data_IF_447714173035
#
_entry.id   IF_447714173035
#
_cell.length_a   1.000
_cell.length_b   1.000
_cell.length_c   1.000
_cell.angle_alpha   90.00
_cell.angle_beta   90.00
_cell.angle_gamma   90.00
#
_symmetry.space_group_name_H-M   'P 1'
#
loop_
_entity.id
_entity.type
_entity.pdbx_description
1 polymer ?
#
# COMPACT_ATOMS: atom_id res chain seq x y z
N UNK A 1 -2.57 -7.77 -7.47
CA UNK A 1 -3.62 -6.58 -7.26
C UNK A 1 -3.95 -6.17 -8.55
N UNK A 2 -5.26 -5.64 -8.39
CA UNK A 2 -5.95 -5.47 -9.31
C UNK A 2 -5.67 -3.42 -9.51
N UNK A 3 -6.86 -2.86 -11.13
CA UNK A 3 -6.71 -1.86 -11.22
C UNK A 3 -8.34 -1.62 -11.23
N UNK A 4 -8.66 -0.20 -10.78
CA UNK A 4 -10.31 0.63 -11.57
C UNK A 4 -10.08 1.13 -12.35
N UNK A 5 -11.10 1.35 -13.32
CA UNK A 5 -11.11 2.62 -13.95
C UNK A 5 -12.45 2.76 -14.49
N UNK A 6 -12.86 3.54 -13.67
CA UNK A 6 -14.74 4.38 -13.61
C UNK A 6 -14.42 5.77 -15.23
N UNK A 7 -14.75 5.38 -16.04
CA UNK A 7 -14.37 6.52 -17.02
C UNK A 7 -15.34 6.51 -18.18
N UNK A 8 -15.74 8.25 -18.78
CA UNK A 8 -16.55 8.43 -20.21
C UNK A 8 -15.79 7.75 -21.57
N UNK A 9 -14.25 7.41 -21.17
CA UNK A 9 -13.05 7.46 -22.58
C UNK A 9 -13.27 5.50 -22.31
N UNK A 10 -13.56 4.55 -23.29
CA UNK A 10 -13.28 3.08 -23.57
C UNK A 10 -11.65 3.09 -23.52
N UNK A 11 -10.83 3.47 -23.85
CA UNK A 11 -9.56 3.15 -23.63
C UNK A 11 -8.45 3.45 -22.34
N UNK A 12 -9.58 3.92 -20.95
CA UNK A 12 -8.93 4.16 -20.14
C UNK A 12 -8.36 2.88 -19.08
N UNK A 13 -8.90 2.27 -19.53
CA UNK A 13 -8.21 0.43 -18.74
C UNK A 13 -6.85 0.75 -19.79
N UNK A 14 -6.64 0.38 -20.74
CA UNK A 14 -5.43 0.36 -21.26
C UNK A 14 -4.35 0.85 -20.58
N UNK A 15 -4.16 1.59 -19.93
CA UNK A 15 -2.92 2.43 -19.55
C UNK A 15 -2.76 1.71 -18.30
N UNK A 16 -3.87 1.40 -17.41
CA UNK A 16 -3.39 0.45 -16.12
C UNK A 16 -3.04 -1.15 -15.89
N UNK A 17 -3.29 -1.84 -17.36
CA UNK A 17 -3.46 -3.59 -18.03
C UNK A 17 -1.51 -3.78 -17.12
N UNK A 18 -0.69 -3.55 -16.76
CA UNK A 18 0.04 -3.75 -16.20
C UNK A 18 -0.12 -4.27 -14.66
N UNK A 19 -1.19 -3.49 -14.20
CA UNK A 19 -1.28 -4.10 -12.72
C UNK A 19 -2.19 -5.48 -12.24
N UNK A 20 -2.60 -5.87 -13.89
CA UNK A 20 -3.05 -7.75 -14.10
C UNK A 20 -2.62 -8.38 -14.79
N UNK A 21 -3.26 -9.44 -15.13
CA UNK A 21 -3.31 -10.62 -16.12
C UNK A 21 -4.68 -10.87 -16.84
N UNK A 22 -5.44 -10.15 -16.10
CA UNK A 22 -7.04 -9.90 -17.05
C UNK A 22 -7.40 -8.55 -16.52
N UNK A 23 -8.20 -8.66 -17.71
CA UNK A 23 -9.19 -7.17 -18.25
C UNK A 23 -10.54 -7.28 -18.16
N UNK A 24 -11.35 -7.18 -17.63
CA UNK A 24 -12.83 -7.08 -18.34
C UNK A 24 -13.55 -5.00 -18.09
N UNK A 25 -14.01 -4.93 -19.16
CA UNK A 25 -15.00 -3.84 -18.96
C UNK A 25 -16.07 -3.92 -19.85
N UNK A 26 -17.21 -3.22 -19.19
CA UNK A 26 -18.37 -3.17 -19.06
C UNK A 26 -19.06 -1.35 -19.46
N UNK A 27 -20.12 -1.13 -20.27
CA UNK A 27 -20.42 0.09 -20.64
C UNK A 27 -21.82 0.34 -19.71
N UNK A 28 -22.17 1.01 -18.90
CA UNK A 28 -23.40 1.22 -18.06
C UNK A 28 -23.91 2.76 -17.79
N UNK A 29 -24.77 2.96 -18.42
CA UNK A 29 -25.03 4.98 -18.30
C UNK A 29 -24.21 5.87 -18.89
N UNK A 30 -23.66 5.49 -19.32
CA UNK A 30 -23.05 6.83 -20.74
C UNK A 30 -21.45 6.22 -19.83
N UNK A 31 -21.20 5.44 -19.07
CA UNK A 31 -19.45 5.41 -18.08
C UNK A 31 -19.13 3.62 -18.60
N UNK A 32 -17.89 3.58 -18.78
CA UNK A 32 -17.26 2.38 -18.77
C UNK A 32 -16.58 2.13 -17.08
N UNK A 33 -17.20 1.01 -16.94
CA UNK A 33 -16.52 0.59 -15.88
C UNK A 33 -15.51 -0.87 -15.88
N UNK A 34 -14.52 -0.39 -15.85
CA UNK A 34 -13.28 -1.12 -16.04
C UNK A 34 -12.54 -1.72 -14.48
N UNK A 35 -11.93 -3.34 -14.69
CA UNK A 35 -11.38 -4.00 -13.99
C UNK A 35 -10.18 -4.49 -14.36
N UNK A 36 -8.59 -4.40 -13.69
CA UNK A 36 -7.52 -5.26 -14.46
C UNK A 36 -7.37 -5.87 -13.11
N UNK A 37 -7.57 -7.26 -13.39
CA UNK A 37 -7.39 -8.33 -12.50
C UNK A 37 -6.04 -9.02 -12.26
N UNK A 38 -5.63 -9.41 -11.05
CA UNK A 38 -3.95 -10.06 -10.62
C UNK A 38 -5.09 -11.48 -10.19
N UNK A 39 -5.21 -12.28 -10.40
CA UNK A 39 -5.53 -13.46 -9.14
C UNK A 39 -4.79 -13.93 -8.68
N UNK A 40 -4.84 -14.19 -6.97
CA UNK A 40 -4.14 -14.36 -6.24
C UNK A 40 -4.84 -15.56 -5.38
N UNK A 41 -6.02 -15.79 -5.01
CA UNK A 41 -6.97 -16.33 -4.60
C UNK A 41 -7.72 -17.44 -5.25
N UNK A 42 -7.31 -17.25 -6.54
CA UNK A 42 -8.39 -17.98 -7.18
C UNK A 42 -7.49 -18.29 -9.03
N UNK A 43 -7.29 -19.46 -9.65
CA UNK A 43 -6.36 -19.77 -11.09
C UNK A 43 -7.47 -18.69 -12.13
N UNK A 44 -6.14 -18.12 -12.55
CA UNK A 44 -6.66 -17.23 -13.98
C UNK A 44 -8.08 -17.93 -14.92
N UNK A 45 -9.17 -16.80 -15.07
CA UNK A 45 -10.30 -17.61 -15.65
C UNK A 45 -11.34 -17.68 -14.75
N UNK A 46 -11.09 -18.43 -13.31
CA UNK A 46 -11.77 -18.36 -12.20
C UNK A 46 -12.07 -17.49 -11.05
N UNK A 47 -13.15 -17.59 -10.42
CA UNK A 47 -14.05 -16.57 -9.18
C UNK A 47 -14.58 -15.53 -10.16
N UNK A 48 -14.95 -14.70 -8.95
CA UNK A 48 -16.23 -13.98 -9.81
C UNK A 48 -15.40 -12.65 -10.35
N UNK A 49 -15.72 -12.03 -11.95
CA UNK A 49 -15.03 -11.24 -12.58
C UNK A 49 -15.72 -10.05 -11.69
N UNK A 50 -14.87 -9.31 -12.44
CA UNK A 50 -15.62 -7.35 -11.83
C UNK A 50 -15.15 -6.67 -13.36
N UNK A 51 -16.43 -5.76 -13.21
CA UNK A 51 -17.01 -5.16 -12.52
C UNK A 51 -18.38 -6.51 -11.85
N UNK A 52 -18.77 -6.35 -10.60
CA UNK A 52 -19.65 -7.29 -10.42
C UNK A 52 -21.04 -6.81 -10.26
N UNK A 53 -22.19 -7.13 -10.84
CA UNK A 53 -23.33 -6.63 -10.62
C UNK A 53 -23.97 -6.82 -9.47
N UNK A 54 -24.68 -5.91 -8.80
CA UNK A 54 -25.34 -6.39 -7.32
C UNK A 54 -27.11 -6.67 -7.86
N UNK A 55 -27.14 -7.73 -6.63
CA UNK A 55 -28.22 -8.01 -6.79
C UNK A 55 -29.44 -6.84 -6.29
N UNK A 56 -30.59 -6.82 -6.79
CA UNK A 56 -31.82 -5.74 -6.41
C UNK A 56 -31.79 -4.85 -7.07
N UNK A 57 -30.84 -4.64 -8.08
CA UNK A 57 -30.60 -3.49 -8.98
C UNK A 57 -29.89 -2.19 -8.22
N UNK A 58 -28.95 -3.13 -7.20
CA UNK A 58 -28.38 -1.81 -6.56
C UNK A 58 -26.72 -1.83 -7.58
N UNK A 59 -26.60 -2.12 -8.86
CA UNK A 59 -25.52 -1.18 -9.73
C UNK A 59 -24.30 -2.12 -9.59
N UNK A 60 -23.06 -1.80 -9.47
CA UNK A 60 -21.95 -1.92 -9.85
C UNK A 60 -20.85 -1.66 -8.41
N UNK A 61 -19.99 -2.64 -8.69
CA UNK A 61 -18.98 -2.89 -7.71
C UNK A 61 -17.67 -3.34 -8.42
N UNK A 62 -16.76 -2.37 -8.18
CA UNK A 62 -15.41 -2.26 -8.41
C UNK A 62 -14.69 -2.34 -7.19
N UNK A 63 -13.64 -3.38 -7.25
CA UNK A 63 -13.02 -3.60 -5.72
C UNK A 63 -11.59 -3.64 -6.09
N UNK A 64 -10.51 -3.18 -5.79
CA UNK A 64 -9.25 -3.76 -5.39
C UNK A 64 -8.36 -3.71 -4.18
N UNK A 65 -8.18 -4.73 -3.99
CA UNK A 65 -7.83 -5.36 -2.87
C UNK A 65 -7.76 -6.36 -2.14
N UNK A 66 -7.47 -6.62 -0.64
CA UNK A 66 -8.21 -7.38 0.13
C UNK A 66 -8.11 -7.48 1.59
N UNK A 67 -9.40 -8.15 1.99
CA UNK A 67 -9.64 -8.23 3.17
C UNK A 67 -9.79 -9.91 3.91
N UNK A 68 -8.79 -9.39 4.66
CA UNK A 68 -8.35 -10.39 5.33
C UNK A 68 -9.50 -11.31 6.58
N UNK A 69 -10.27 -10.48 6.64
CA UNK A 69 -11.05 -11.03 8.28
C UNK A 69 -12.61 -11.08 7.66
N UNK A 70 -12.95 -11.33 6.79
CA UNK A 70 -14.04 -11.28 5.99
C UNK A 70 -14.64 -13.58 6.77
N UNK A 71 -16.27 -12.75 7.30
CA UNK A 71 -16.87 -14.07 7.58
C UNK A 71 -16.70 -15.78 6.96
N UNK A 72 -15.94 -16.31 7.48
CA UNK A 72 -15.53 -17.81 6.99
C UNK A 72 -16.74 -18.39 6.24
N UNK A 73 -17.97 -17.42 6.18
CA UNK A 73 -18.92 -18.82 5.10
C UNK A 73 -19.07 -17.97 3.48
N UNK A 74 -17.91 -17.38 4.01
CA UNK A 74 -17.87 -16.58 2.34
C UNK A 74 -16.32 -17.29 1.86
N UNK A 75 -16.69 -17.77 0.66
CA UNK A 75 -15.22 -18.63 -0.09
C UNK A 75 -14.42 -17.35 -0.28
N UNK A 76 -14.89 -16.15 -0.34
CA UNK A 76 -13.31 -15.09 -0.82
C UNK A 76 -14.40 -13.28 -0.69
N UNK A 77 -13.58 -12.58 -0.19
CA UNK A 77 -13.54 -11.36 0.01
C UNK A 77 -14.52 -10.57 -0.76
N UNK A 78 -14.48 -11.17 -2.25
CA UNK A 78 -15.34 -10.40 -3.20
C UNK A 78 -16.79 -10.99 -3.12
N UNK A 79 -16.85 -11.91 -2.68
CA UNK A 79 -17.96 -12.54 -2.74
C UNK A 79 -18.71 -12.15 -1.54
N UNK A 80 -18.41 -11.82 0.02
CA UNK A 80 -18.99 -11.14 0.52
C UNK A 80 -18.92 -9.37 0.54
N UNK A 81 -18.14 -9.28 0.18
CA UNK A 81 -18.26 -7.71 -0.49
C UNK A 81 -19.53 -7.85 -1.56
N UNK A 82 -19.88 -8.50 -2.70
CA UNK A 82 -20.87 -8.46 -3.73
C UNK A 82 -22.12 -8.72 -2.12
N UNK A 83 -22.26 -9.20 -1.22
CA UNK A 83 -23.28 -9.59 -0.76
C UNK A 83 -23.41 -8.40 0.11
N UNK A 84 -22.66 -7.85 0.47
CA UNK A 84 -22.54 -6.87 1.46
C UNK A 84 -23.41 -5.64 0.62
N UNK A 85 -23.05 -5.01 -0.37
CA UNK A 85 -23.32 -3.72 -0.81
C UNK A 85 -24.53 -4.21 -1.76
N UNK A 86 -24.98 -5.40 -1.79
CA UNK A 86 -26.19 -6.00 -2.30
C UNK A 86 -27.30 -6.11 -1.39
N UNK A 87 -26.75 -5.89 -0.09
CA UNK A 87 -28.12 -5.89 0.71
C UNK A 87 -28.28 -5.06 1.98
N UNK A 88 -27.73 -4.20 2.21
CA UNK A 88 -27.15 -3.27 2.49
C UNK A 88 -27.16 -1.65 2.23
N UNK A 89 -27.31 -1.03 3.38
CA UNK A 89 -27.32 0.60 2.99
C UNK A 89 -26.02 1.01 3.27
N UNK A 90 -25.29 2.22 3.04
CA UNK A 90 -24.00 2.63 2.86
C UNK A 90 -23.94 2.89 4.60
N UNK A 91 -24.32 3.51 5.05
CA UNK A 91 -24.24 3.37 6.86
C UNK A 91 -24.15 2.13 7.13
N UNK A 92 -24.94 1.18 6.86
CA UNK A 92 -24.29 -0.50 7.41
C UNK A 92 -22.42 -1.06 6.76
N UNK A 93 -22.30 -0.55 5.61
CA UNK A 93 -21.26 -0.73 4.95
C UNK A 93 -20.42 -0.34 5.80
N UNK A 94 -20.09 1.07 5.90
CA UNK A 94 -19.10 1.73 6.42
C UNK A 94 -18.75 1.42 7.97
N UNK A 95 -19.60 0.84 8.48
CA UNK A 95 -19.94 0.54 9.85
C UNK A 95 -19.03 -0.71 9.97
N UNK A 96 -19.08 -1.81 8.75
CA UNK A 96 -18.39 -3.02 8.91
C UNK A 96 -17.33 -3.18 8.16
N UNK A 97 -17.06 -1.59 7.10
CA UNK A 97 -15.76 -1.39 7.16
C UNK A 97 -14.70 -0.31 8.05
N UNK A 98 -14.88 -0.39 9.10
CA UNK A 98 -14.49 0.32 10.18
C UNK A 98 -13.83 -0.97 10.65
N UNK A 99 -14.09 -2.40 10.98
CA UNK A 99 -13.61 -3.39 11.38
C UNK A 99 -12.76 -4.47 9.83
N UNK A 100 -12.47 -3.64 9.08
CA UNK A 100 -11.84 -4.82 7.91
C UNK A 100 -10.84 -4.74 8.34
N UNK A 101 -9.61 -5.63 8.16
CA UNK A 101 -8.39 -5.87 8.19
C UNK A 101 -7.97 -6.21 6.92
N UNK A 102 -6.99 -5.43 6.24
CA UNK A 102 -6.68 -5.36 4.60
C UNK A 102 -6.49 -4.15 4.64
N UNK A 103 -7.07 -4.06 2.62
CA UNK A 103 -6.53 -2.69 1.84
C UNK A 103 -7.06 -2.95 0.88
N UNK A 104 -7.71 -1.61 0.44
CA UNK A 104 -8.96 -1.81 -0.54
C UNK A 104 -8.92 -0.58 -0.91
N UNK A 105 -9.11 -0.48 -2.13
CA UNK A 105 -10.27 0.52 -2.95
C UNK A 105 -11.63 0.18 -3.66
N UNK A 106 -12.14 0.95 -3.39
CA UNK A 106 -13.68 0.49 -3.67
C UNK A 106 -14.63 1.62 -4.25
N UNK A 107 -15.54 1.62 -5.35
CA UNK A 107 -16.12 2.01 -6.34
C UNK A 107 -17.35 1.57 -6.46
N UNK A 108 -18.12 2.01 -5.90
CA UNK A 108 -20.21 1.58 -6.04
C UNK A 108 -20.79 2.59 -6.95
N UNK A 109 -21.03 1.94 -8.37
CA UNK A 109 -21.47 2.38 -9.20
C UNK A 109 -23.16 2.52 -9.01
N UNK A 110 -24.48 3.39 -8.91
CA UNK A 110 -25.55 2.99 -8.78
C UNK A 110 -25.85 4.28 -9.20
N UNK A 111 -27.34 4.24 -10.44
CA UNK A 111 -27.70 5.09 -11.00
C UNK A 111 -27.39 6.51 -11.61
N UNK A 112 -25.91 6.54 -12.51
CA UNK A 112 -25.41 7.20 -12.12
C UNK A 112 -24.62 8.10 -10.96
N UNK A 113 -24.71 7.50 -9.65
CA UNK A 113 -24.08 8.00 -8.52
C UNK A 113 -22.89 6.75 -8.59
N UNK A 114 -21.75 7.47 -7.91
CA UNK A 114 -20.58 6.97 -8.09
C UNK A 114 -20.30 6.99 -6.45
N UNK A 115 -20.18 5.75 -5.77
CA UNK A 115 -19.67 6.45 -4.07
C UNK A 115 -18.03 5.17 -4.26
N UNK A 116 -16.57 6.03 -3.29
CA UNK A 116 -15.76 5.47 -3.73
C UNK A 116 -15.37 6.38 -1.99
N UNK A 117 -14.02 5.16 -1.73
CA UNK A 117 -13.59 5.20 -0.66
C UNK A 117 -12.06 4.22 -1.13
N UNK A 118 -11.43 4.17 0.30
CA UNK A 118 -9.71 3.53 0.38
C UNK A 118 -9.64 3.02 2.00
N UNK A 119 -9.03 2.34 2.05
CA UNK A 119 -8.48 1.88 3.13
C UNK A 119 -7.57 3.58 3.96
N UNK A 120 -8.29 3.42 5.19
CA UNK A 120 -7.41 3.97 6.08
C UNK A 120 -5.94 4.59 5.91
N UNK A 121 -5.51 3.99 5.43
CA UNK A 121 -3.83 3.86 5.61
C UNK A 121 -3.54 4.13 3.81
N UNK A 122 -4.70 4.64 2.66
CA UNK A 122 -4.08 4.57 1.18
C UNK A 122 -3.46 3.75 1.02
N UNK A 123 -3.41 2.18 1.31
CA UNK A 123 -2.85 1.37 0.75
C UNK A 123 -3.24 0.91 -0.38
N UNK A 124 -4.19 0.86 -0.97
CA UNK A 124 -4.89 1.60 -2.24
C UNK A 124 -5.17 2.70 -2.55
N UNK A 125 -5.09 3.41 -3.57
CA UNK A 125 -5.19 4.41 -3.78
C UNK A 125 -6.52 4.58 -5.13
N UNK A 126 -7.13 5.77 -4.88
CA UNK A 126 -8.04 6.32 -6.18
C UNK A 126 -7.97 7.82 -6.69
N UNK A 127 -8.03 7.64 -7.70
CA UNK A 127 -8.33 9.21 -8.23
C UNK A 127 -9.19 9.81 -8.89
N UNK A 128 -9.48 11.15 -9.36
CA UNK A 128 -10.90 11.59 -9.64
C UNK A 128 -10.18 12.74 -10.52
N UNK A 129 -11.15 12.70 -11.48
CA UNK A 129 -10.86 14.20 -12.42
C UNK A 129 -11.81 15.11 -11.61
N UNK A 130 -12.16 16.40 -12.73
CA UNK A 130 -13.61 17.00 -12.82
C UNK A 130 -14.64 16.74 -13.39
N UNK A 131 -14.19 15.95 -14.01
CA UNK A 131 -15.49 15.15 -14.87
C UNK A 131 -16.47 13.81 -13.58
N UNK A 132 -15.94 13.83 -12.74
CA UNK A 132 -16.18 12.38 -11.99
C UNK A 132 -15.66 11.44 -12.41
N UNK A 133 -14.77 11.23 -13.49
CA UNK A 133 -13.87 9.58 -14.21
C UNK A 133 -13.33 9.90 -12.52
N UNK A 134 -13.11 7.77 -12.20
CA UNK A 134 -12.34 7.77 -11.31
C UNK A 134 -11.12 6.77 -11.42
N UNK A 135 -10.12 6.23 -11.66
CA UNK A 135 -8.94 5.81 -11.70
C UNK A 135 -8.16 5.28 -10.70
N UNK A 136 -7.38 3.96 -10.57
CA UNK A 136 -6.58 3.68 -9.44
C UNK A 136 -5.06 4.27 -9.79
N UNK A 137 -5.26 5.28 -11.11
CA UNK A 137 -3.98 5.82 -11.98
C UNK A 137 -3.59 6.89 -12.31
N UNK A 138 -2.97 7.99 -11.72
CA UNK A 138 -3.40 9.39 -12.54
C UNK A 138 -3.82 9.63 -13.97
N UNK A 139 -2.59 9.27 -14.59
CA UNK A 139 -1.95 9.58 -16.18
C UNK A 139 -3.41 9.21 -17.04
N UNK A 140 -4.68 8.07 -16.62
CA UNK A 140 -5.50 8.03 -17.29
C UNK A 140 -6.59 8.86 -17.04
N UNK A 141 -6.46 9.79 -15.84
CA UNK A 141 -7.54 11.05 -15.79
C UNK A 141 -7.27 12.35 -16.22
N UNK A 142 -5.96 12.33 -16.84
CA UNK A 142 -5.35 13.69 -16.90
C UNK A 142 -5.90 13.94 -18.68
N UNK A 143 -6.66 14.76 -18.95
CA UNK A 143 -6.74 15.80 -20.15
C UNK A 143 -5.74 16.77 -20.51
N UNK A 144 -5.07 17.24 -20.04
CA UNK A 144 -3.98 18.41 -20.50
C UNK A 144 -2.87 17.92 -19.44
N UNK A 145 -1.68 17.22 -20.52
CA UNK A 145 -0.38 17.19 -19.38
C UNK A 145 0.04 18.02 -19.84
N UNK A 146 0.17 19.24 -19.66
CA UNK A 146 0.86 20.77 -19.77
C UNK A 146 0.39 21.47 -18.50
N UNK A 147 -1.33 21.43 -18.23
CA UNK A 147 -1.92 21.81 -16.67
C UNK A 147 -1.15 21.23 -15.43
N UNK A 148 -0.05 21.62 -15.61
CA UNK A 148 0.61 21.33 -14.27
C UNK A 148 -0.47 22.24 -12.55
N UNK A 149 0.12 21.49 -11.68
CA UNK A 149 -0.50 22.17 -10.45
C UNK A 149 0.84 22.67 -9.97
N UNK A 150 1.46 23.71 -9.81
CA UNK A 150 2.55 24.53 -8.97
C UNK A 150 2.73 24.50 -7.74
N UNK A 151 1.55 24.51 -7.10
CA UNK A 151 1.94 24.09 -5.43
C UNK A 151 1.62 23.06 -5.40
N UNK A 152 1.45 21.46 -5.85
CA UNK A 152 1.80 20.59 -5.54
C UNK A 152 3.35 20.42 -6.08
N UNK A 153 3.86 20.95 -7.14
CA UNK A 153 5.32 20.90 -7.19
C UNK A 153 6.02 21.43 -6.30
N UNK A 154 6.07 23.03 -5.90
CA UNK A 154 6.53 23.57 -4.61
C UNK A 154 6.46 22.65 -3.47
N UNK A 155 4.79 22.03 -3.27
CA UNK A 155 5.31 21.32 -1.99
C UNK A 155 6.07 20.49 -1.94
N UNK A 156 5.92 19.39 -3.18
CA UNK A 156 6.81 18.08 -3.00
C UNK A 156 8.65 18.55 -3.49
N UNK A 157 8.46 19.60 -3.79
CA UNK A 157 10.28 20.06 -3.82
C UNK A 157 10.57 20.16 -2.67
N UNK A 158 10.00 20.80 -1.92
CA UNK A 158 10.23 21.04 -0.36
C UNK A 158 10.51 19.67 0.33
N UNK A 159 9.15 19.51 0.82
CA UNK A 159 8.48 18.02 1.67
C UNK A 159 9.39 16.43 0.93
N UNK A 160 9.16 16.45 -0.33
CA UNK A 160 9.56 15.29 -0.82
C UNK A 160 8.20 14.83 -1.02
N UNK A 161 7.08 15.07 -0.73
CA UNK A 161 5.67 14.44 -0.70
C UNK A 161 4.79 15.73 -0.74
N UNK A 162 3.45 15.26 -0.84
CA UNK A 162 2.52 16.25 -0.41
C UNK A 162 1.18 15.95 0.60
N UNK A 163 0.61 16.59 1.26
CA UNK A 163 -0.05 16.04 2.23
C UNK A 163 -1.62 15.90 1.96
N UNK A 164 -1.97 16.83 0.93
CA UNK A 164 -3.25 16.87 0.46
C UNK A 164 -3.80 16.03 -0.63
N UNK A 165 -4.98 16.48 -1.24
CA UNK A 165 -5.89 15.36 -2.56
C UNK A 165 -5.32 15.88 -3.66
N UNK A 166 -4.02 17.18 -3.56
CA UNK A 166 -3.52 17.54 -4.65
C UNK A 166 -2.79 16.23 -5.55
N UNK A 167 -2.24 16.47 -6.89
CA UNK A 167 -1.88 15.29 -7.75
C UNK A 167 -0.53 16.44 -8.59
N UNK A 168 0.04 16.40 -9.20
CA UNK A 168 0.75 16.91 -10.28
C UNK A 168 0.19 17.61 -11.50
N UNK A 169 -1.40 16.92 -11.69
CA UNK A 169 -1.95 17.93 -12.46
C UNK A 169 -3.12 18.82 -12.14
N UNK A 170 -3.67 19.77 -12.08
CA UNK A 170 -4.60 20.62 -11.64
C UNK A 170 -6.15 20.01 -11.83
N UNK A 171 -6.50 19.45 -13.04
CA UNK A 171 -7.79 18.54 -13.31
C UNK A 171 -7.62 17.14 -12.54
N UNK A 172 -6.91 16.60 -11.48
CA UNK A 172 -6.52 15.26 -11.17
C UNK A 172 -6.58 15.48 -9.65
N UNK A 173 -7.52 14.89 -8.59
CA UNK A 173 -7.03 15.08 -7.50
C UNK A 173 -7.67 13.03 -6.55
N UNK A 174 -6.74 13.00 -6.03
CA UNK A 174 -6.83 11.59 -4.78
C UNK A 174 -7.94 11.94 -3.89
N UNK A 175 -8.10 10.88 -4.06
CA UNK A 175 -9.35 10.24 -3.06
C UNK A 175 -8.62 10.07 -1.91
N UNK A 176 -9.20 11.05 -0.93
CA UNK A 176 -8.55 10.84 0.67
C UNK A 176 -8.70 9.69 1.05
N UNK A 177 -7.69 9.04 1.67
CA UNK A 177 -7.46 8.14 2.86
C UNK A 177 -8.53 8.05 3.61
N UNK A 178 -9.35 6.87 4.11
CA UNK A 178 -9.72 7.21 5.54
C UNK A 178 -11.54 8.07 5.24
N UNK A 179 -11.86 8.41 4.23
CA UNK A 179 -13.08 9.30 3.34
C UNK A 179 -13.87 8.47 2.30
N UNK A 180 -15.22 8.88 2.59
CA UNK A 180 -16.16 8.25 1.35
C UNK A 180 -16.61 9.34 1.13
N UNK A 181 -16.31 9.46 -0.39
CA UNK A 181 -16.98 10.11 -1.37
C UNK A 181 -18.21 9.47 -2.10
N UNK A 182 -18.93 10.85 -2.50
CA UNK A 182 -20.03 10.86 -3.70
C UNK A 182 -19.83 11.62 -5.02
N UNK A 183 -19.58 10.86 -6.01
CA UNK A 183 -19.73 11.44 -7.19
C UNK A 183 -21.34 11.41 -7.93
N UNK A 184 -21.55 12.61 -7.97
CA UNK A 184 -22.99 12.32 -8.99
C UNK A 184 -22.62 13.23 -10.26
N UNK A 185 -23.83 13.01 -11.03
CA UNK A 185 -23.30 13.15 -12.71
C UNK A 185 -24.23 14.87 -12.83
N UNK A 186 -24.94 15.12 -11.84
CA UNK A 186 -25.39 16.60 -11.72
C UNK A 186 -24.79 17.40 -10.83
N UNK A 187 -23.64 16.88 -10.57
CA UNK A 187 -22.65 17.68 -9.74
C UNK A 187 -20.99 18.17 -10.15
N UNK A 188 -20.93 19.17 -10.54
CA UNK A 188 -19.51 19.51 -10.48
C UNK A 188 -18.07 18.96 -9.89
N UNK A 189 -18.34 18.78 -8.61
CA UNK A 189 -17.72 18.02 -7.20
C UNK A 189 -17.89 17.36 -6.40
N UNK A 190 -17.46 16.45 -6.44
CA UNK A 190 -17.91 15.34 -5.28
C UNK A 190 -18.68 15.83 -4.27
N UNK A 191 -19.07 15.35 -3.21
CA UNK A 191 -19.35 15.23 -1.95
C UNK A 191 -18.79 14.56 -1.13
N UNK A 192 -18.31 14.91 0.13
CA UNK A 192 -17.84 14.00 1.01
C UNK A 192 -18.74 13.83 2.06
N UNK A 193 -19.46 12.59 2.03
CA UNK A 193 -20.04 11.88 3.29
C UNK A 193 -19.47 11.68 3.98
N UNK A 194 -18.66 11.47 4.53
CA UNK A 194 -17.84 11.16 5.79
C UNK A 194 -16.55 11.21 5.74
N UNK A 195 -16.02 11.65 6.63
CA UNK A 195 -14.58 11.50 7.17
C UNK A 195 -13.95 10.75 8.13
N UNK A 196 -12.63 10.24 8.21
CA UNK A 196 -12.64 9.56 9.03
C UNK A 196 -13.36 8.21 9.99
N UNK A 197 -13.79 7.65 8.66
CA UNK A 197 -15.11 6.72 8.86
C UNK A 197 -14.20 5.31 9.69
N UNK A 198 -12.88 5.25 9.51
CA UNK A 198 -12.16 4.12 10.11
C UNK A 198 -11.34 4.89 11.73
N UNK A 199 -11.60 4.31 12.76
CA UNK A 199 -11.07 4.81 13.88
C UNK A 199 -10.15 3.82 14.59
N UNK A 200 -8.60 4.60 14.77
CA UNK A 200 -8.04 3.83 15.16
C UNK A 200 -7.48 3.55 16.81
N UNK A 201 -8.47 4.65 17.65
CA UNK A 201 -8.51 4.33 19.07
C UNK A 201 -7.19 5.03 19.67
N UNK A 202 -6.56 6.58 18.84
CA UNK A 202 -5.33 6.72 18.94
C UNK A 202 -5.78 7.70 20.39
N UNK A 203 -5.21 7.47 21.12
CA UNK A 203 -5.25 8.30 22.71
C UNK A 203 -5.59 7.17 23.81
N UNK A 204 -6.15 5.83 23.40
CA UNK A 204 -6.44 4.85 24.16
C UNK A 204 -5.31 4.07 25.07
N UNK A 205 -5.59 3.89 26.19
CA UNK A 205 -4.33 3.68 27.10
C UNK A 205 -4.42 1.50 26.78
N UNK A 206 -3.62 0.60 26.32
CA UNK A 206 -3.55 -0.67 26.34
C UNK A 206 -4.19 -1.51 27.95
N UNK A 207 -5.13 -2.04 27.61
CA UNK A 207 -5.50 -2.88 28.31
C UNK A 207 -4.74 -3.96 29.30
N UNK A 208 -3.77 -4.34 28.65
CA UNK A 208 -2.75 -5.36 29.02
C UNK A 208 -2.08 -4.88 30.30
N UNK A 209 -1.54 -5.79 30.92
CA UNK A 209 -0.23 -5.62 31.66
C UNK A 209 0.75 -5.40 31.15
N UNK A 210 1.54 -4.50 31.50
CA UNK A 210 3.15 -3.80 30.49
C UNK A 210 3.80 -5.17 30.40
N UNK A 211 4.30 -6.24 31.55
CA UNK A 211 4.64 -7.61 31.54
C UNK A 211 4.59 -8.46 29.88
N UNK A 212 3.33 -8.20 29.77
CA UNK A 212 2.68 -9.04 28.35
C UNK A 212 2.94 -8.67 27.08
N UNK A 213 3.11 -7.05 27.10
CA UNK A 213 3.18 -6.43 25.63
C UNK A 213 3.97 -7.24 24.79
N UNK A 214 4.95 -7.82 25.16
CA UNK A 214 5.43 -8.41 23.87
C UNK A 214 5.09 -9.93 23.23
N UNK A 215 5.05 -10.33 24.37
CA UNK A 215 4.01 -11.60 24.02
C UNK A 215 2.62 -10.91 23.14
N UNK A 216 1.71 -10.05 23.78
CA UNK A 216 0.54 -10.19 22.96
C UNK A 216 1.18 -9.43 21.54
N UNK A 217 2.02 -8.46 21.13
CA UNK A 217 2.24 -7.95 20.02
C UNK A 217 3.04 -8.86 19.41
N UNK A 218 3.62 -10.06 19.86
CA UNK A 218 4.34 -11.54 18.89
C UNK A 218 3.19 -12.27 18.32
N UNK A 219 1.79 -12.38 19.12
CA UNK A 219 0.93 -13.17 18.19
C UNK A 219 -0.01 -12.22 17.54
N UNK A 220 0.03 -10.99 17.39
CA UNK A 220 -0.46 -10.19 16.60
C UNK A 220 0.22 -10.19 15.47
N UNK A 221 1.48 -9.83 15.31
CA UNK A 221 2.21 -9.70 14.14
C UNK A 221 2.21 -11.22 13.78
N UNK A 222 1.97 -12.31 14.12
CA UNK A 222 2.33 -13.49 13.56
C UNK A 222 0.98 -13.74 13.03
N UNK A 223 -0.10 -13.49 13.98
CA UNK A 223 -1.96 -13.63 13.21
C UNK A 223 -1.54 -12.99 12.08
N UNK A 224 -1.31 -11.49 12.06
CA UNK A 224 -1.10 -10.84 10.58
C UNK A 224 -0.28 -11.14 9.44
N UNK A 225 0.86 -11.91 9.42
CA UNK A 225 1.55 -12.62 8.45
C UNK A 225 0.81 -13.83 8.46
N UNK A 226 0.31 -14.05 9.13
CA UNK A 226 -0.23 -15.56 8.91
C UNK A 226 -1.51 -15.18 8.10
N UNK A 227 -2.26 -14.45 8.17
CA UNK A 227 -3.49 -13.82 7.44
C UNK A 227 -2.99 -13.24 6.31
N UNK A 228 -1.78 -12.68 5.89
CA UNK A 228 -1.11 -12.09 4.68
C UNK A 228 -0.63 -12.94 4.00
N UNK A 229 -0.45 -14.44 4.30
CA UNK A 229 0.43 -15.48 3.80
C UNK A 229 -0.74 -16.67 3.34
N UNK A 230 -1.45 -16.69 4.00
CA UNK A 230 -2.60 -18.29 4.12
C UNK A 230 -4.23 -17.35 3.25
N UNK A 231 -4.33 -16.13 2.77
CA UNK A 231 -4.83 -15.83 1.92
C UNK A 231 -4.08 -15.33 0.55
N UNK A 232 -3.52 -16.51 -0.08
CA UNK A 232 -3.24 -16.44 -1.29
C UNK A 232 -2.68 -18.25 -1.63
N UNK A 233 -3.67 -18.37 -2.82
CA UNK A 233 -3.41 -19.68 -3.39
C UNK A 233 -2.25 -19.73 -4.60
N UNK A 234 -1.36 -18.38 -4.23
CA UNK A 234 -0.10 -18.65 -5.31
C UNK A 234 1.15 -18.28 -4.00
N UNK A 235 2.54 -18.98 -4.63
CA UNK A 235 3.89 -18.77 -3.54
C UNK A 235 3.59 -17.26 -3.17
N UNK A 236 4.17 -16.89 -1.76
CA UNK A 236 4.32 -16.04 -0.77
C UNK A 236 6.10 -16.01 -0.79
N UNK A 237 6.28 -14.59 -1.48
CA UNK A 237 7.90 -14.64 -0.88
C UNK A 237 8.25 -12.95 0.19
N UNK A 238 9.14 -12.95 0.20
CA UNK A 238 9.80 -11.72 1.23
C UNK A 238 10.71 -10.78 0.89
N UNK A 239 10.36 -9.73 0.93
CA UNK A 239 11.58 -8.75 1.03
C UNK A 239 12.19 -8.58 2.28
N UNK A 240 14.03 -8.43 2.22
CA UNK A 240 14.92 -8.54 2.82
C UNK A 240 15.79 -7.38 2.81
N UNK A 241 15.72 -6.39 3.83
CA UNK A 241 17.02 -5.25 3.81
C UNK A 241 17.71 -6.15 5.01
N UNK A 242 18.14 -7.02 5.50
CA UNK A 242 19.05 -7.72 6.94
C UNK A 242 18.41 -6.40 8.15
N UNK A 243 17.25 -5.89 7.95
CA UNK A 243 17.07 -5.35 9.23
C UNK A 243 15.65 -5.52 10.13
N UNK A 244 15.63 -5.67 11.36
CA UNK A 244 15.02 -6.30 12.07
C UNK A 244 13.21 -6.68 11.86
N UNK A 245 12.68 -5.10 10.70
CA UNK A 245 11.05 -5.30 10.69
C UNK A 245 11.12 -6.59 9.28
N UNK A 246 11.95 -6.24 8.34
CA UNK A 246 11.92 -7.61 7.35
C UNK A 246 12.07 -9.09 7.76
N UNK A 247 13.17 -8.80 8.36
CA UNK A 247 13.89 -10.38 9.34
C UNK A 247 12.77 -11.04 10.06
N UNK A 248 11.88 -10.10 10.86
CA UNK A 248 10.70 -10.99 11.57
C UNK A 248 9.99 -11.50 10.65
N UNK A 249 8.97 -10.60 9.94
CA UNK A 249 8.52 -11.30 8.50
C UNK A 249 8.84 -12.26 8.15
N UNK A 250 10.03 -12.32 7.80
CA UNK A 250 10.95 -13.60 6.75
C UNK A 250 10.82 -14.86 7.85
N UNK A 251 11.07 -14.91 8.75
CA UNK A 251 11.50 -15.64 9.87
C UNK A 251 9.75 -16.51 10.37
N UNK A 252 9.04 -15.93 10.47
CA UNK A 252 7.51 -16.29 10.68
C UNK A 252 7.16 -17.07 9.77
N UNK A 253 7.06 -16.29 8.50
CA UNK A 253 6.84 -16.67 7.31
C UNK A 253 7.51 -18.62 7.35
N UNK A 254 8.91 -18.08 7.70
CA UNK A 254 9.69 -19.69 7.42
C UNK A 254 9.35 -20.86 8.28
N UNK A 255 8.65 -20.24 9.66
CA UNK A 255 8.20 -21.15 10.83
C UNK A 255 7.18 -21.27 10.38
N UNK A 256 5.85 -20.85 9.83
CA UNK A 256 4.93 -21.48 9.14
C UNK A 256 4.78 -22.72 8.28
N UNK A 257 6.65 -23.14 8.21
CA UNK A 257 6.59 -24.71 6.75
C UNK A 257 6.00 -24.16 5.13
N UNK A 258 6.09 -22.37 4.65
CA UNK A 258 5.52 -22.44 3.94
C UNK A 258 7.00 -22.31 2.83
N UNK A 259 6.88 -22.43 1.92
CA UNK A 259 8.88 -22.51 1.30
C UNK A 259 8.18 -20.93 0.62
N UNK A 260 9.76 -20.13 1.13
CA UNK A 260 9.90 -18.44 1.28
C UNK A 260 10.77 -18.26 0.10
N UNK A 261 11.03 -17.71 -0.68
CA UNK A 261 11.84 -17.21 -0.94
C UNK A 261 12.31 -15.43 -1.02
N UNK A 262 13.40 -15.05 -0.62
CA UNK A 262 13.65 -14.31 0.15
C UNK A 262 14.19 -12.88 -1.38
N UNK A 263 14.17 -11.75 -1.09
CA UNK A 263 14.54 -10.86 -2.37
C UNK A 263 15.42 -9.83 -1.57
N UNK A 264 16.20 -9.35 -1.68
CA UNK A 264 17.33 -8.29 -1.62
C UNK A 264 18.04 -7.50 -2.73
N UNK A 265 18.01 -5.83 -2.51
CA UNK A 265 19.12 -4.94 -3.03
C UNK A 265 20.44 -5.01 -2.76
N UNK A 266 21.58 -5.18 -2.90
CA UNK A 266 22.93 -5.15 -2.33
C UNK A 266 22.99 -4.32 -2.38
N UNK A 267 23.77 -3.51 -0.78
CA UNK A 267 24.30 -2.61 -0.96
C UNK A 267 25.30 -3.04 0.21
N UNK A 268 25.69 -2.09 1.28
CA UNK A 268 26.80 -2.20 2.40
C UNK A 268 26.14 -3.19 3.38
N UNK A 269 24.70 -3.14 3.36
CA UNK A 269 24.13 -4.13 4.61
C UNK A 269 23.61 -5.34 4.14
N UNK A 270 23.96 -5.98 3.11
CA UNK A 270 23.79 -7.45 2.45
C UNK A 270 23.91 -8.11 3.27
N UNK A 271 25.13 -8.38 3.68
CA UNK A 271 25.85 -9.63 4.98
C UNK A 271 24.78 -9.83 5.75
N UNK A 272 23.56 -8.98 6.25
CA UNK A 272 22.74 -8.89 7.49
C UNK A 272 21.55 -10.21 6.73
N UNK A 273 20.96 -9.62 5.46
CA UNK A 273 20.42 -10.40 4.53
C UNK A 273 20.73 -11.79 4.43
N UNK A 274 22.26 -11.84 3.85
CA UNK A 274 22.92 -12.76 3.80
C UNK A 274 22.86 -14.11 4.94
N UNK A 275 23.43 -13.39 6.05
CA UNK A 275 23.04 -13.92 7.65
C UNK A 275 21.56 -14.56 7.67
N UNK A 276 20.81 -13.66 7.54
CA UNK A 276 19.08 -14.42 7.61
C UNK A 276 19.11 -15.63 6.66
N UNK A 277 19.41 -15.15 5.51
CA UNK A 277 19.05 -16.63 4.49
C UNK A 277 19.37 -17.74 4.91
N UNK A 278 20.89 -17.85 5.40
CA UNK A 278 21.82 -18.59 6.29
C UNK A 278 20.76 -19.36 7.53
N UNK A 279 20.71 -18.55 8.54
CA UNK A 279 20.06 -18.81 9.52
C UNK A 279 18.73 -19.67 9.42
N UNK A 280 17.80 -19.26 8.54
CA UNK A 280 16.44 -20.13 8.06
C UNK A 280 16.98 -20.72 6.71
N UNK A 281 17.74 -20.86 6.42
CA UNK A 281 18.34 -22.55 4.95
C UNK A 281 17.34 -22.05 4.13
N UNK A 282 17.55 -20.94 3.81
CA UNK A 282 16.74 -20.44 2.70
C UNK A 282 17.09 -19.76 1.90
N UNK A 283 16.70 -19.78 0.21
CA UNK A 283 17.64 -19.16 -0.91
C UNK A 283 17.30 -17.54 -0.70
N UNK A 284 18.22 -17.15 -1.37
CA UNK A 284 17.99 -15.49 -1.40
C UNK A 284 18.24 -15.15 -2.74
N UNK A 285 17.10 -13.97 -3.18
CA UNK A 285 17.56 -14.10 -4.40
C UNK A 285 18.02 -12.35 -4.39
N UNK A 286 19.64 -11.82 -4.66
CA UNK A 286 20.03 -10.65 -4.42
C UNK A 286 20.10 -9.32 -6.16
N UNK A 287 19.69 -9.03 -5.80
CA UNK A 287 19.78 -7.25 -6.83
C UNK A 287 21.26 -7.00 -6.72
N UNK A 288 21.99 -6.80 -7.20
CA UNK A 288 23.17 -6.16 -7.40
C UNK A 288 23.22 -4.55 -6.92
N UNK A 289 24.05 -4.07 -6.82
CA UNK A 289 24.12 -2.41 -6.51
C UNK A 289 23.91 -1.69 -8.18
N UNK A 290 22.45 -1.03 -7.74
CA UNK A 290 21.81 -0.08 -8.75
C UNK A 290 22.23 1.40 -8.87
N UNK A 291 23.12 1.20 -10.02
CA UNK A 291 23.21 2.65 -10.56
C UNK A 291 21.86 3.72 -10.08
N UNK A 292 22.46 4.86 -9.51
CA UNK A 292 21.32 6.15 -9.32
C UNK A 292 20.65 6.43 -10.35
N UNK A 293 20.70 6.50 -11.36
CA UNK A 293 20.07 7.17 -12.50
C UNK A 293 19.27 5.96 -13.60
N UNK A 294 19.76 4.54 -12.94
CA UNK A 294 19.40 3.05 -14.06
C UNK A 294 17.63 3.44 -13.56
N UNK A 295 16.79 3.70 -14.45
CA UNK A 295 15.21 3.68 -14.88
C UNK A 295 15.14 5.00 -14.51
N UNK A 296 15.18 5.30 -14.00
CA UNK A 296 14.94 6.62 -13.19
C UNK A 296 13.58 7.69 -13.95
N UNK A 297 14.12 7.24 -15.30
CA UNK A 297 12.56 8.05 -16.15
C UNK A 297 11.57 7.20 -16.25
N UNK A 298 11.75 5.95 -16.81
CA UNK A 298 11.07 4.95 -16.04
C UNK A 298 10.12 5.02 -14.64
N UNK A 299 10.73 4.78 -13.68
CA UNK A 299 9.91 5.20 -12.41
C UNK A 299 9.31 6.33 -12.01
N UNK A 300 10.00 7.10 -12.56
CA UNK A 300 8.92 8.34 -12.67
C UNK A 300 7.93 8.52 -13.38
N UNK A 301 8.13 7.76 -14.36
CA UNK A 301 6.42 7.43 -15.20
C UNK A 301 5.57 6.84 -14.83
N UNK A 302 5.75 5.52 -14.00
CA UNK A 302 4.72 5.08 -13.49
C UNK A 302 4.72 5.24 -12.54
N UNK A 303 5.38 6.06 -11.52
CA UNK A 303 5.60 6.58 -9.91
C UNK A 303 4.20 7.55 -10.15
N UNK A 304 4.14 8.42 -11.47
CA UNK A 304 3.06 9.36 -12.40
C UNK A 304 2.64 10.83 -10.89
N UNK A 305 4.47 11.33 -10.09
CA UNK A 305 4.69 11.86 -9.63
C UNK A 305 6.05 12.12 -9.12
N UNK A 306 6.50 12.96 -8.87
CA UNK A 306 8.16 13.84 -8.47
C UNK A 306 8.60 13.30 -7.28
N UNK A 307 8.04 12.43 -6.24
CA UNK A 307 8.03 12.33 -5.01
C UNK A 307 9.38 11.53 -4.95
N UNK A 308 10.15 11.63 -3.45
CA UNK A 308 11.61 11.39 -3.33
C UNK A 308 11.98 9.75 -3.52
N UNK A 309 12.44 9.49 -4.85
CA UNK A 309 12.25 8.36 -5.14
C UNK A 309 13.07 7.26 -5.16
N UNK A 310 14.40 7.79 -3.93
CA UNK A 310 15.51 7.25 -3.51
C UNK A 310 15.42 5.60 -3.38
N UNK A 311 14.52 5.72 -2.48
CA UNK A 311 14.04 3.86 -1.78
C UNK A 311 13.31 3.32 -3.08
N UNK A 312 12.48 3.63 -4.15
CA UNK A 312 11.60 3.17 -5.08
C UNK A 312 12.93 2.58 -6.09
N UNK A 313 13.53 3.39 -7.06
CA UNK A 313 14.67 2.51 -7.88
C UNK A 313 14.74 1.14 -7.19
N UNK A 314 15.28 0.95 -6.24
CA UNK A 314 15.87 -0.01 -5.54
C UNK A 314 14.76 -1.33 -5.29
N UNK A 315 13.63 -0.89 -5.16
CA UNK A 315 12.38 -1.28 -5.01
C UNK A 315 11.86 -2.04 -6.04
N UNK A 316 11.34 -0.94 -7.14
CA UNK A 316 11.14 -1.09 -8.52
C UNK A 316 12.00 -2.11 -9.53
N UNK A 317 12.95 -2.06 -9.45
CA UNK A 317 14.36 -2.91 -9.94
C UNK A 317 13.96 -4.18 -9.25
N UNK A 318 13.79 -4.56 -7.91
CA UNK A 318 13.90 -5.80 -7.28
C UNK A 318 12.36 -6.20 -7.60
N UNK A 319 11.63 -5.73 -8.04
CA UNK A 319 9.95 -6.49 -8.64
C UNK A 319 10.13 -7.32 -9.75
N UNK A 320 11.20 -6.48 -10.77
CA UNK A 320 11.05 -7.15 -11.95
C UNK A 320 12.25 -8.56 -11.74
N UNK A 321 12.77 -8.72 -10.37
CA UNK A 321 13.48 -9.92 -10.39
C UNK A 321 12.20 -11.60 -9.81
N UNK A 322 11.11 -10.58 -9.22
CA UNK A 322 9.91 -11.57 -7.85
C UNK A 322 9.85 -12.46 -8.96
N UNK A 323 9.22 -13.27 -9.18
CA UNK A 323 8.59 -14.60 -9.25
C UNK A 323 7.03 -14.63 -8.82
N UNK A 324 7.18 -14.74 -7.49
CA UNK A 324 5.95 -14.27 -7.16
C UNK A 324 5.00 -13.47 -7.10
N UNK A 325 3.53 -13.79 -6.89
CA UNK A 325 2.50 -12.84 -7.03
C UNK A 325 2.77 -11.82 -5.96
N UNK A 326 2.68 -12.37 -4.89
CA UNK A 326 2.52 -11.90 -3.08
C UNK A 326 3.62 -11.75 -2.64
N UNK A 327 4.31 -10.76 -2.66
CA UNK A 327 5.59 -10.51 -1.22
C UNK A 327 5.32 -9.68 -0.29
N UNK A 328 5.28 -10.02 1.14
CA UNK A 328 5.56 -9.76 2.27
C UNK A 328 6.52 -8.75 2.53
N UNK A 329 6.55 -7.76 3.23
CA UNK A 329 7.53 -6.43 3.27
C UNK A 329 7.87 -6.57 4.78
N UNK A 330 8.29 -5.08 5.68
CA UNK A 330 8.45 -5.05 6.99
C UNK A 330 7.92 -3.46 6.87
N UNK A 331 7.40 -2.78 5.94
CA UNK A 331 6.74 -1.72 6.05
C UNK A 331 5.78 -1.49 7.20
N UNK A 332 5.94 -0.24 7.73
CA UNK A 332 4.56 -0.06 8.86
C UNK A 332 5.86 -0.21 10.31
N UNK A 333 6.59 -1.01 10.69
CA UNK A 333 6.87 -1.36 11.82
C UNK A 333 7.93 0.05 12.11
N UNK A 334 8.88 0.74 11.37
CA UNK A 334 9.61 1.98 11.92
C UNK A 334 8.53 3.02 12.09
N UNK A 335 7.21 3.11 11.54
CA UNK A 335 5.88 4.11 12.16
C UNK A 335 5.47 4.14 13.05
N UNK A 336 5.15 2.69 13.28
CA UNK A 336 4.35 2.13 14.57
C UNK A 336 5.42 2.23 16.10
N UNK A 337 6.86 1.75 15.67
CA UNK A 337 7.85 1.44 16.60
C UNK A 337 8.95 2.27 17.07
N UNK A 338 8.89 3.25 16.36
CA UNK A 338 9.89 4.28 16.63
C UNK A 338 11.63 3.84 16.31
N UNK A 339 11.57 3.00 14.78
CA UNK A 339 12.42 3.32 14.30
C UNK A 339 13.68 4.29 13.58
N UNK A 340 13.34 5.84 13.26
CA UNK A 340 13.65 6.79 12.51
C UNK A 340 14.30 7.40 13.71
N UNK A 341 15.64 8.02 13.15
CA UNK A 341 16.52 7.97 14.64
C UNK A 341 16.07 10.40 14.99
N UNK A 342 14.69 10.09 14.15
CA UNK A 342 14.77 12.12 14.22
C UNK A 342 13.70 12.05 15.64
N UNK A 343 13.91 11.23 16.72
CA UNK A 343 12.84 11.04 18.08
C UNK A 343 13.18 11.67 19.35
N UNK A 344 13.49 12.91 18.85
CA UNK A 344 13.90 13.57 20.44
C UNK A 344 11.88 14.66 21.30
N UNK A 345 11.20 14.32 20.10
CA UNK A 345 9.25 15.03 20.45
C UNK A 345 9.18 13.42 20.01
N UNK A 346 8.69 12.67 20.62
CA UNK A 346 7.96 11.22 19.80
C UNK A 346 6.90 11.33 19.72
N UNK A 347 5.40 11.89 20.15
CA UNK A 347 4.08 12.08 20.68
C UNK A 347 3.95 12.27 19.55
N UNK A 348 4.24 13.93 18.88
CA UNK A 348 3.97 14.70 18.20
C UNK A 348 4.69 14.25 16.41
N UNK A 349 5.84 13.81 16.51
CA UNK A 349 6.00 12.78 15.86
C UNK A 349 5.78 11.29 15.40
N UNK A 350 5.31 10.69 16.05
CA UNK A 350 4.33 9.48 16.29
C UNK A 350 3.60 9.90 14.94
N UNK A 351 2.67 10.77 15.49
CA UNK A 351 1.19 11.05 14.57
C UNK A 351 1.41 11.59 13.40
N UNK A 352 2.79 12.58 13.35
CA UNK A 352 3.14 12.88 11.96
C UNK A 352 3.91 12.10 11.05
N UNK A 353 5.00 11.29 11.42
CA UNK A 353 4.82 9.46 10.94
C UNK A 353 4.06 8.94 9.78
N UNK A 354 3.11 8.60 11.24
CA UNK A 354 1.79 7.58 10.82
C UNK A 354 1.25 7.86 9.75
N UNK A 355 0.86 9.16 9.70
CA UNK A 355 0.35 10.11 8.74
C UNK A 355 1.07 10.22 7.50
N UNK A 356 2.47 9.90 7.61
CA UNK A 356 2.92 10.11 6.14
C UNK A 356 2.90 8.97 5.14
N UNK A 357 2.53 7.49 5.90
CA UNK A 357 2.25 6.83 5.40
C UNK A 357 1.09 7.01 3.77
N UNK A 358 -0.01 7.24 4.02
CA UNK A 358 -0.94 7.23 2.78
C UNK A 358 -0.46 8.30 1.87
N UNK A 359 0.45 8.89 2.28
CA UNK A 359 1.01 10.27 1.07
C UNK A 359 2.30 9.71 0.55
N UNK A 360 3.11 9.16 1.36
CA UNK A 360 4.46 8.76 0.96
C UNK A 360 4.85 7.56 0.57
N UNK A 361 4.97 6.28 1.84
CA UNK A 361 4.76 4.58 1.70
C UNK A 361 4.17 4.48 1.24
N UNK A 362 3.08 4.41 1.62
CA UNK A 362 2.05 2.97 0.30
C UNK A 362 2.34 3.44 -0.75
N UNK A 363 1.54 5.09 -1.28
CA UNK A 363 2.23 4.82 -2.56
C UNK A 363 3.33 4.44 -3.64
N UNK A 364 4.25 4.65 -2.90
CA UNK A 364 5.60 4.13 -3.67
C UNK A 364 5.66 2.53 -3.46
N UNK A 365 5.05 1.77 -2.74
CA UNK A 365 4.76 0.89 -2.12
C UNK A 365 3.84 0.26 -3.70
N UNK A 366 2.59 0.49 -3.82
CA UNK A 366 1.62 0.20 -4.57
C UNK A 366 2.23 0.60 -6.12
N UNK A 367 3.07 1.57 -6.07
CA UNK A 367 3.35 2.01 -7.70
C UNK A 367 4.62 0.88 -7.77
N UNK A 368 5.66 1.16 -7.20
CA UNK A 368 7.16 0.27 -7.71
C UNK A 368 6.59 -1.01 -8.00
N UNK A 369 5.66 -1.94 -6.85
CA UNK A 369 5.67 -3.42 -6.93
C UNK A 369 4.27 -3.55 -8.61
N UNK A 370 2.98 -2.65 -8.68
CA UNK A 370 2.55 -3.21 -9.18
C UNK A 370 3.11 -3.03 -10.46
N UNK A 371 3.56 -2.33 -10.62
CA UNK A 371 4.48 -2.02 -12.74
C UNK A 371 5.15 -3.83 -12.70
N UNK A 372 5.29 -4.37 -12.02
CA UNK A 372 5.73 -5.93 -12.01
C UNK A 372 4.72 -7.14 -12.05
N UNK A 373 3.32 -6.99 -12.13
CA UNK A 373 2.33 -7.41 -11.41
C UNK A 373 2.51 -7.64 -10.05
N UNK A 374 3.09 -7.15 -9.15
CA UNK A 374 3.34 -8.07 -8.33
C UNK A 374 2.74 -7.55 -6.47
N UNK A 375 2.15 -8.25 -5.57
CA UNK A 375 1.40 -7.56 -4.65
C UNK A 375 2.13 -7.04 -3.38
N UNK A 376 2.96 -6.26 -3.08
CA UNK A 376 3.41 -6.25 -1.75
C UNK A 376 2.04 -6.25 -0.87
N UNK A 377 2.19 -6.51 0.80
CA UNK A 377 1.61 -6.87 1.93
C UNK A 377 2.42 -6.23 3.06
N UNK A 378 2.04 -5.79 4.18
CA UNK A 378 2.43 -4.83 5.32
C UNK A 378 2.32 -5.73 6.68
N UNK A 379 2.43 -6.77 6.84
CA UNK A 379 1.89 -7.13 8.07
C UNK A 379 1.78 -6.81 9.66
N UNK A 380 2.94 -5.94 9.39
CA UNK A 380 2.68 -4.80 10.32
C UNK A 380 1.97 -3.29 10.60
N UNK A 381 1.19 -3.10 9.60
CA UNK A 381 0.02 -2.21 9.12
C UNK A 381 -1.36 -2.96 9.30
N UNK A 382 -1.05 -4.43 10.06
CA UNK A 382 -2.46 -5.05 10.14
C UNK A 382 -3.65 -4.20 11.09
N UNK A 383 -4.46 -4.39 11.45
CA UNK A 383 -5.67 -3.72 12.30
C UNK A 383 -5.21 -3.82 13.45
N UNK A 384 -5.01 -5.03 13.90
CA UNK A 384 -4.80 -5.53 15.51
C UNK A 384 -3.70 -5.07 15.77
N UNK A 385 -2.29 -5.24 14.80
CA UNK A 385 -1.06 -4.13 15.26
C UNK A 385 -1.33 -3.21 15.48
N UNK A 386 -1.52 -2.30 14.62
CA UNK A 386 -1.76 -1.02 14.32
C UNK A 386 -2.69 -0.38 15.79
N UNK A 387 -3.41 -1.13 16.06
CA UNK A 387 -4.47 -0.47 17.58
C UNK A 387 -3.96 -0.51 18.33
N UNK A 388 -3.02 -1.99 18.90
CA UNK A 388 -2.38 -2.55 19.59
C UNK A 388 -1.02 -1.29 20.04
N UNK A 389 -0.21 -0.88 18.71
CA UNK A 389 0.94 -0.62 18.73
C UNK A 389 0.58 1.23 19.40
N UNK A 390 -0.78 1.88 19.12
CA UNK A 390 -1.20 3.31 19.10
C UNK A 390 -1.33 3.28 20.51
N UNK A 391 -1.44 2.08 21.53
CA UNK A 391 -1.97 1.85 23.08
C UNK A 391 -0.68 1.73 23.70
N UNK A 392 -0.26 1.55 23.02
CA UNK A 392 1.32 1.09 23.63
C UNK A 392 2.01 3.00 24.40
N UNK A 393 2.67 3.22 25.59
CA UNK A 393 3.38 4.34 26.17
C UNK A 393 4.58 4.18 25.21
N UNK A 394 5.44 5.09 25.54
CA UNK A 394 5.89 5.92 24.44
C UNK A 394 7.19 4.97 24.87
N UNK A 395 8.02 4.85 25.92
CA UNK A 395 8.82 4.03 26.47
C UNK A 395 9.07 2.72 25.89
N UNK A 396 7.83 1.97 25.45
CA UNK A 396 7.71 0.81 25.24
C UNK A 396 8.10 0.24 23.36
N UNK A 397 7.29 1.46 22.63
CA UNK A 397 7.37 1.66 21.18
C UNK A 397 9.09 2.56 20.48
N UNK A 398 9.51 3.16 21.63
CA UNK A 398 10.85 3.62 21.19
C UNK A 398 11.94 2.49 20.55
N UNK A 399 12.59 2.75 19.78
CA UNK A 399 13.90 2.52 18.81
C UNK A 399 13.34 0.64 18.58
N UNK A 400 11.97 0.75 18.40
CA UNK A 400 11.56 -0.91 18.86
C UNK A 400 12.17 -2.23 19.62
N UNK A 401 12.05 -1.46 20.62
CA UNK A 401 12.34 -2.11 21.36
C UNK A 401 11.54 -3.35 22.03
N UNK A 402 10.56 -3.41 22.03
CA UNK A 402 9.22 -4.15 22.42
C UNK A 402 9.39 -5.00 20.97
N UNK A 403 10.06 -4.87 20.09
CA UNK A 403 9.76 -5.87 18.67
C UNK A 403 11.15 -6.54 19.06
N UNK A 404 12.00 -6.02 19.56
CA UNK A 404 12.96 -6.70 19.94
C UNK A 404 13.26 -8.12 21.26
N UNK A 405 12.14 -7.44 21.76
CA UNK A 405 11.77 -8.40 23.29
C UNK A 405 10.84 -9.46 22.75
N UNK A 406 9.77 -9.10 22.10
CA UNK A 406 9.08 -9.89 21.44
C UNK A 406 9.67 -11.32 20.40
N UNK A 407 10.72 -11.09 19.85
CA UNK A 407 11.03 -11.87 18.80
C UNK A 407 12.74 -12.08 18.39
N UNK A 408 13.05 -12.11 19.26
CA UNK A 408 14.99 -12.68 19.95
C UNK A 408 14.77 -13.87 19.95
N UNK A 409 14.05 -14.63 19.68
CA UNK A 409 14.03 -16.08 20.09
C UNK A 409 14.09 -16.93 18.50
N UNK A 410 14.08 -16.25 17.73
CA UNK A 410 13.98 -16.46 16.36
C UNK A 410 14.73 -15.33 15.17
N UNK A 411 15.98 -14.89 15.47
CA UNK A 411 16.38 -14.18 15.30
C UNK A 411 18.28 -14.30 15.66
N UNK A 412 18.86 -14.04 14.62
CA UNK A 412 20.34 -13.72 14.94
C UNK A 412 20.82 -13.04 15.75
N UNK A 413 21.61 -12.88 16.66
CA UNK A 413 21.81 -11.53 17.38
C UNK A 413 22.24 -10.78 17.09
N UNK A 414 22.92 -10.47 16.39
CA UNK A 414 23.63 -9.90 15.39
C UNK A 414 22.85 -8.40 13.99
N UNK A 415 21.14 -9.71 13.73
CA UNK A 415 20.50 -8.13 13.62
C UNK A 415 19.51 -8.09 14.59
N UNK A 416 19.93 -8.54 15.88
CA UNK A 416 18.59 -7.64 17.05
C UNK A 416 19.49 -6.29 17.43
N UNK A 417 20.88 -6.90 17.61
CA UNK A 417 21.93 -5.39 17.30
C UNK A 417 22.47 -4.56 16.51
N UNK A 418 21.79 -4.60 15.10
CA UNK A 418 22.39 -3.89 14.39
C UNK A 418 21.32 -2.54 14.37
N UNK A 419 22.44 -1.36 14.26
CA UNK A 419 21.56 -0.29 14.10
C UNK A 419 20.83 0.39 12.22
N UNK A 420 19.74 0.60 12.66
CA UNK A 420 18.57 1.45 11.37
C UNK A 420 19.55 2.18 10.40
N UNK A 421 20.07 1.59 9.23
CA UNK A 421 20.37 1.56 7.95
C UNK A 421 18.67 2.66 7.10
N UNK A 422 18.96 3.29 6.54
CA UNK A 422 18.16 3.70 5.63
C UNK A 422 18.06 3.17 4.31
N UNK A 423 17.21 2.24 3.31
CA UNK A 423 17.57 2.28 2.11
C UNK A 423 17.21 3.43 1.40
N UNK A 424 18.59 3.98 0.36
CA UNK A 424 18.68 4.56 -0.29
C UNK A 424 19.81 4.90 -1.25
N UNK A 425 19.23 5.42 -2.56
CA UNK A 425 20.21 5.02 -3.50
C UNK A 425 21.32 6.09 -2.82
N UNK A 426 22.54 5.84 -3.82
CA UNK A 426 23.89 6.86 -2.93
C UNK A 426 23.44 8.58 -3.39
N UNK A 427 22.85 8.98 -4.31
CA UNK A 427 22.98 10.34 -4.87
C UNK A 427 22.34 10.86 -4.07
N UNK A 428 21.12 10.43 -3.26
CA UNK A 428 20.28 11.31 -2.45
C UNK A 428 20.58 10.96 -0.92
N UNK A 429 21.95 10.28 -0.73
CA UNK A 429 22.74 10.20 0.69
C UNK A 429 23.72 11.30 0.21
N UNK A 430 24.48 11.33 -0.46
CA UNK A 430 25.56 12.46 -0.87
C UNK A 430 24.80 14.07 -1.10
N UNK A 431 23.50 14.24 -1.81
CA UNK A 431 22.88 15.37 -2.15
C UNK A 431 21.60 15.31 -2.05
N UNK A 432 20.47 15.47 -1.32
CA UNK A 432 19.20 14.88 -1.55
C UNK A 432 18.07 16.04 -2.27
N UNK A 433 18.94 17.49 -2.15
CA UNK A 433 18.18 18.32 -2.83
C UNK A 433 18.42 18.64 -4.71
N UNK A 434 19.81 18.30 -4.53
CA UNK A 434 20.24 18.21 -6.35
C UNK A 434 19.41 16.90 -6.80
N UNK A 435 19.27 15.91 -6.04
CA UNK A 435 18.87 14.75 -6.28
C UNK A 435 17.42 14.79 -6.70
N UNK A 436 16.57 15.01 -5.80
CA UNK A 436 15.22 16.10 -5.81
C UNK A 436 14.94 16.86 -6.82
N UNK A 437 15.41 17.67 -7.18
CA UNK A 437 15.63 18.83 -8.41
C UNK A 437 15.72 17.80 -9.58
N UNK A 438 17.18 17.03 -9.77
CA UNK A 438 16.57 15.99 -10.75
C UNK A 438 15.38 15.35 -10.98
N UNK A 439 15.04 14.48 -10.08
CA UNK A 439 14.05 13.85 -10.31
C UNK A 439 12.42 14.91 -10.65
N UNK A 440 12.98 16.44 -10.38
CA UNK A 440 11.39 16.98 -10.74
C UNK A 440 11.76 17.24 -12.18
N UNK A 441 12.86 17.79 -12.92
CA UNK A 441 12.87 18.56 -14.22
C UNK A 441 12.94 16.98 -15.31
N UNK A 442 13.50 16.01 -14.82
CA UNK A 442 13.12 15.10 -15.64
C UNK A 442 11.57 14.43 -15.99
N UNK A 443 10.59 14.68 -14.76
CA UNK A 443 9.21 14.86 -14.43
C UNK A 443 8.69 15.05 -15.53
N UNK A 444 9.03 16.58 -15.01
CA UNK A 444 8.06 17.16 -15.77
C UNK A 444 8.49 17.23 -16.98
N UNK A 445 9.45 17.27 -17.85
CA UNK A 445 10.04 17.04 -19.26
C UNK A 445 9.19 15.79 -19.75
N UNK A 446 8.87 14.81 -19.03
CA UNK A 446 8.19 13.79 -19.93
C UNK A 446 7.15 13.75 -20.13
N UNK A 447 6.15 14.86 -19.44
CA UNK A 447 4.40 15.29 -20.02
C UNK A 447 4.77 16.53 -20.75
N UNK A 448 5.47 16.78 -21.06
CA UNK A 448 5.62 18.38 -21.90
C UNK A 448 5.41 18.16 -23.33
#
# INVERSE_FOLDING_TARGET
MCGISITRRINAIDKIQHRGIESVQIAEGGWFLGHVRLPIQTEPGDGLAQPIELAGNNGWLLYVGEIYNYPTRYSSDVEYLRDLFGSSCLGDIIYEANNWDGMWAICWYRKGQIIAFTDPLGKKQLYYNQFGEICSEITPLVSNFKDFDRYYQSEVFKWGYNWDDRTPWNNVKRIMPNTVYSFDDMKVKPTIIRRDYYRWGIGERSHFAKSKFAEVLRGLVEKSVKRRAMYSKVLVGALVSGGLDSSIVASILHRMGLGVNLYMVENNESKFGMLLSEFLGVSITSLGPIPDDDCLERCLRYNETPIDLGSMIPQFRLMEKVKERVILTGDGADELFGGYRRVDDYDSQLSDVFQELPFYHMPRLDRASMRSTVELRSPFLGHDVVRFALRLPREDRTHKRILKDAFSDILPQEILDRPKEPLKCRSIRQDPMAYRKKCHEIFYNLWQ
#
